data_IF_001341584216
#
_entry.id   IF_001341584216
#
_cell.length_a   1.000
_cell.length_b   1.000
_cell.length_c   1.000
_cell.angle_alpha   90.00
_cell.angle_beta   90.00
_cell.angle_gamma   90.00
#
_symmetry.space_group_name_H-M   'P 1'
#
loop_
_entity.id
_entity.type
_entity.pdbx_description
1 polymer ?
#
# COMPACT_ATOMS: atom_id res chain seq x y z
N UNK A 1 24.23 -3.38 29.15
CA UNK A 1 23.65 -2.03 28.70
C UNK A 1 24.07 -0.49 28.82
N UNK A 2 24.43 -0.31 28.73
CA UNK A 2 24.93 1.56 28.66
C UNK A 2 23.77 1.96 28.98
N UNK A 3 23.69 3.06 30.47
CA UNK A 3 22.52 3.82 30.65
C UNK A 3 22.09 5.35 29.87
N UNK A 4 22.19 4.53 28.36
CA UNK A 4 21.79 5.76 27.38
C UNK A 4 20.34 6.28 27.70
N UNK A 5 19.42 7.58 28.60
CA UNK A 5 18.43 7.87 28.87
C UNK A 5 17.93 8.74 27.78
N UNK A 6 19.10 9.66 27.52
CA UNK A 6 19.01 11.05 26.18
C UNK A 6 18.98 10.70 25.17
N UNK A 7 17.65 11.40 24.45
CA UNK A 7 17.29 11.20 22.97
C UNK A 7 18.91 11.45 21.95
N UNK A 8 19.69 11.51 22.34
CA UNK A 8 21.17 12.07 21.43
C UNK A 8 21.88 10.79 21.84
N UNK A 9 22.10 10.50 22.54
CA UNK A 9 22.71 9.40 23.40
C UNK A 9 22.40 7.86 22.75
N UNK A 10 21.12 7.93 22.63
CA UNK A 10 20.42 6.50 22.32
C UNK A 10 20.73 6.07 20.49
N UNK A 11 20.47 7.41 19.91
CA UNK A 11 20.46 7.93 18.50
C UNK A 11 21.87 7.67 18.02
N UNK A 12 23.15 8.41 19.06
CA UNK A 12 24.39 7.77 18.20
C UNK A 12 24.76 6.39 18.70
N UNK A 13 24.53 5.81 19.93
CA UNK A 13 24.61 4.42 19.96
C UNK A 13 23.91 3.42 19.42
N UNK A 14 22.88 3.69 19.02
CA UNK A 14 21.88 2.53 17.93
C UNK A 14 22.28 2.88 16.65
N UNK A 15 22.53 4.32 16.08
CA UNK A 15 23.29 4.42 14.58
C UNK A 15 24.26 3.69 14.80
N UNK A 16 25.12 3.47 15.49
CA UNK A 16 26.20 2.35 15.15
C UNK A 16 25.85 0.86 15.43
N UNK A 17 24.82 0.59 16.59
CA UNK A 17 24.40 -0.29 16.41
C UNK A 17 23.72 -1.06 15.62
N UNK A 18 22.95 -0.12 14.56
CA UNK A 18 22.36 -0.90 13.05
C UNK A 18 23.37 -0.93 11.73
N UNK A 19 24.43 0.10 12.06
CA UNK A 19 25.49 0.06 10.99
C UNK A 19 26.63 -1.06 11.10
N UNK A 20 26.41 -2.02 11.99
CA UNK A 20 27.57 -2.98 12.62
C UNK A 20 26.73 -4.14 11.97
N UNK A 21 25.16 -4.12 12.00
CA UNK A 21 23.71 -5.18 11.34
C UNK A 21 23.55 -4.65 10.17
N UNK A 22 24.40 -4.12 9.05
CA UNK A 22 24.23 -3.60 7.85
C UNK A 22 23.34 -3.30 7.16
N UNK A 23 22.25 -1.65 8.41
CA UNK A 23 21.85 -0.78 7.61
C UNK A 23 22.72 0.50 6.97
N UNK A 24 22.17 0.26 5.83
CA UNK A 24 22.85 2.02 5.01
C UNK A 24 22.67 2.87 5.85
N UNK A 25 21.15 2.98 5.76
CA UNK A 25 20.23 4.34 6.10
C UNK A 25 20.17 4.26 8.12
N UNK A 26 21.16 4.02 8.77
CA UNK A 26 21.44 3.88 10.38
C UNK A 26 20.71 4.57 11.44
N UNK A 27 20.57 6.27 10.85
CA UNK A 27 20.70 7.14 11.53
C UNK A 27 19.16 7.40 11.50
N UNK A 28 18.89 6.83 10.44
CA UNK A 28 16.94 7.55 9.74
C UNK A 28 16.19 6.00 10.44
N UNK A 29 16.55 4.99 10.36
CA UNK A 29 16.02 3.51 10.90
C UNK A 29 15.60 3.97 12.65
N UNK A 30 16.93 4.47 13.40
CA UNK A 30 16.27 5.02 15.07
C UNK A 30 16.14 6.24 15.20
N UNK A 31 15.95 7.08 13.95
CA UNK A 31 15.07 8.73 14.31
C UNK A 31 13.43 8.58 14.12
N UNK A 32 13.16 7.36 13.22
CA UNK A 32 12.13 6.60 12.85
C UNK A 32 11.16 6.50 14.08
N UNK A 33 12.18 5.44 15.24
CA UNK A 33 11.57 4.60 16.03
C UNK A 33 11.11 5.46 17.26
N UNK A 34 12.48 6.30 17.07
CA UNK A 34 11.84 7.36 17.83
C UNK A 34 11.01 9.01 17.81
N UNK A 35 10.63 9.34 16.34
CA UNK A 35 9.89 9.51 16.28
C UNK A 35 8.18 9.10 16.62
N UNK A 36 7.93 7.57 16.39
CA UNK A 36 6.95 7.03 16.69
C UNK A 36 6.64 7.05 17.73
N UNK A 37 7.96 6.87 19.19
CA UNK A 37 7.81 6.28 20.35
C UNK A 37 7.28 7.88 21.37
N UNK A 38 8.37 8.85 20.95
CA UNK A 38 7.58 10.43 20.71
C UNK A 38 6.55 10.84 20.63
N UNK A 39 5.79 10.56 19.95
CA UNK A 39 4.75 11.06 18.91
C UNK A 39 5.07 12.56 18.66
N UNK A 40 6.68 12.82 17.51
CA UNK A 40 6.82 14.03 17.49
C UNK A 40 7.50 13.63 15.54
N UNK A 41 7.29 14.91 14.50
CA UNK A 41 7.95 14.99 13.67
C UNK A 41 9.26 15.13 13.66
N UNK A 42 10.04 14.72 12.57
CA UNK A 42 11.62 14.70 12.61
C UNK A 42 12.56 16.32 13.00
N UNK A 43 11.55 17.23 12.85
CA UNK A 43 12.03 18.49 13.28
C UNK A 43 11.97 18.50 14.76
N UNK A 44 11.13 18.02 15.07
CA UNK A 44 10.53 18.02 16.76
C UNK A 44 11.45 17.47 17.61
N UNK A 45 11.97 16.57 17.09
CA UNK A 45 13.07 14.84 17.50
C UNK A 45 14.17 15.97 17.54
N UNK A 46 15.11 16.84 16.81
CA UNK A 46 16.06 17.16 17.39
C UNK A 46 16.17 18.66 18.50
N UNK A 47 15.00 19.06 18.69
CA UNK A 47 14.72 20.01 19.46
C UNK A 47 14.54 19.26 21.14
N UNK A 48 14.32 17.91 21.09
CA UNK A 48 14.28 16.91 22.18
C UNK A 48 15.46 16.27 22.23
N UNK A 49 16.28 16.27 22.05
CA UNK A 49 17.85 15.67 21.86
C UNK A 49 18.75 15.29 23.22
N UNK A 50 18.42 16.75 24.45
CA UNK A 50 18.40 16.64 25.82
C UNK A 50 17.57 15.66 26.68
N UNK A 51 16.29 15.31 26.29
CA UNK A 51 15.62 14.52 26.75
C UNK A 51 15.48 13.45 26.77
N UNK A 52 15.04 12.90 28.55
CA UNK A 52 15.06 11.19 28.51
C UNK A 52 14.32 10.55 28.53
N UNK A 53 14.50 9.25 27.76
CA UNK A 53 13.42 8.80 27.40
C UNK A 53 12.57 7.77 29.18
N UNK A 54 11.32 7.57 29.28
CA UNK A 54 11.38 6.70 30.24
C UNK A 54 11.34 5.32 30.02
N UNK A 55 11.46 4.63 31.76
CA UNK A 55 12.12 3.21 31.30
C UNK A 55 10.50 2.23 30.30
N UNK A 56 9.65 2.96 30.29
CA UNK A 56 8.79 2.33 29.49
C UNK A 56 9.25 2.41 27.97
N UNK A 57 9.03 3.58 27.59
CA UNK A 57 9.66 3.91 26.48
C UNK A 57 10.67 3.46 25.78
N UNK A 58 12.10 3.06 26.77
CA UNK A 58 13.14 2.96 26.44
C UNK A 58 12.74 1.19 26.40
N UNK A 59 11.96 0.45 27.21
CA UNK A 59 11.94 -1.10 26.81
C UNK A 59 11.17 -1.08 25.66
N UNK A 60 10.52 -0.45 24.80
CA UNK A 60 9.56 -0.52 23.93
C UNK A 60 10.48 -0.30 22.60
N UNK A 61 11.62 0.40 22.77
CA UNK A 61 12.71 1.06 21.65
C UNK A 61 13.49 0.06 21.64
N UNK A 62 13.78 -0.56 22.56
CA UNK A 62 15.04 -2.11 22.75
C UNK A 62 14.08 -3.51 22.23
N UNK A 63 12.85 -3.83 22.41
CA UNK A 63 12.30 -4.58 21.64
C UNK A 63 11.94 -4.27 20.15
N UNK A 64 11.72 -3.14 19.27
CA UNK A 64 11.38 -2.44 17.87
C UNK A 64 12.59 -2.55 17.54
N UNK A 65 14.02 -2.26 18.30
CA UNK A 65 15.59 -2.27 17.42
C UNK A 65 15.86 -3.92 17.67
N UNK A 66 15.48 -4.55 18.11
CA UNK A 66 15.52 -6.05 17.98
C UNK A 66 15.05 -6.54 17.15
N UNK A 67 13.67 -6.47 16.85
CA UNK A 67 12.87 -6.60 15.56
C UNK A 67 13.04 -6.16 14.21
N UNK A 68 13.70 -4.82 14.25
CA UNK A 68 14.22 -4.14 13.04
C UNK A 68 15.38 -4.85 12.68
N UNK A 69 16.47 -5.64 13.59
CA UNK A 69 17.88 -6.46 13.34
C UNK A 69 17.24 -7.59 12.52
N UNK A 70 16.48 -8.22 13.39
CA UNK A 70 15.45 -9.21 12.12
C UNK A 70 14.79 -8.61 10.64
N UNK A 71 15.28 -7.52 10.85
CA UNK A 71 14.83 -7.30 9.11
C UNK A 71 13.22 -7.01 9.29
N UNK A 72 12.67 -6.94 10.43
CA UNK A 72 10.69 -6.84 9.82
C UNK A 72 10.79 -5.43 9.74
N UNK A 73 9.75 -5.25 8.71
CA UNK A 73 9.65 -3.54 8.19
C UNK A 73 9.61 -2.44 8.96
N UNK A 74 9.85 -1.53 9.35
CA UNK A 74 9.43 -0.46 10.29
C UNK A 74 7.84 -0.32 10.46
N UNK A 75 6.90 -0.73 9.27
CA UNK A 75 5.71 -0.46 9.44
C UNK A 75 4.98 -1.25 10.43
N UNK A 76 5.50 -2.65 10.06
CA UNK A 76 4.73 -3.23 11.20
C UNK A 76 5.42 -3.56 12.52
N UNK A 77 6.27 -2.84 12.93
CA UNK A 77 6.93 -2.62 14.38
C UNK A 77 6.30 -1.49 14.60
N UNK A 78 5.91 -0.82 13.72
CA UNK A 78 5.39 0.63 15.07
C UNK A 78 3.85 0.78 14.50
N UNK A 79 3.19 -0.27 13.78
CA UNK A 79 1.63 -0.95 13.62
C UNK A 79 1.33 -0.01 12.65
N UNK A 80 1.92 1.20 11.99
CA UNK A 80 1.59 2.16 11.05
C UNK A 80 1.78 2.83 9.80
N UNK A 81 1.50 2.68 8.83
CA UNK A 81 1.93 3.38 7.66
C UNK A 81 1.47 4.76 7.45
N UNK A 82 2.10 5.19 7.01
CA UNK A 82 1.44 7.15 6.44
C UNK A 82 1.13 6.95 4.60
N UNK A 83 -0.45 7.13 4.23
CA UNK A 83 -0.35 7.18 2.92
C UNK A 83 -1.21 8.25 2.49
N UNK A 84 -0.46 9.09 1.22
CA UNK A 84 -1.94 9.79 0.96
C UNK A 84 -1.54 11.01 2.43
N UNK A 85 -1.01 11.16 3.19
CA UNK A 85 -0.89 12.11 4.17
C UNK A 85 -1.90 11.89 4.92
N UNK A 86 -2.24 10.63 5.30
CA UNK A 86 -3.09 9.93 6.40
C UNK A 86 -2.19 8.44 6.83
N UNK A 87 -2.65 8.34 8.34
CA UNK A 87 -1.83 6.86 8.86
C UNK A 87 -3.04 5.99 8.81
N UNK A 88 -2.62 4.94 8.26
CA UNK A 88 -3.14 3.68 8.10
C UNK A 88 -2.04 2.33 9.27
N UNK A 89 -3.37 1.80 9.97
CA UNK A 89 -2.86 0.59 10.61
C UNK A 89 -2.62 -0.44 9.68
N UNK A 90 -1.58 -1.21 9.76
CA UNK A 90 -0.46 -2.12 8.82
C UNK A 90 0.04 -2.77 10.24
N UNK A 91 -0.17 -4.56 9.65
CA UNK A 91 0.38 -5.72 10.60
C UNK A 91 1.23 -6.49 9.19
N UNK A 92 1.57 -7.93 9.21
CA UNK A 92 1.62 -9.29 8.66
C UNK A 92 0.49 -9.30 8.04
N UNK A 93 -0.81 -8.75 7.91
CA UNK A 93 -1.74 -9.58 7.35
C UNK A 93 -2.24 -9.06 6.08
N UNK A 94 -1.57 -7.27 6.06
CA UNK A 94 -1.37 -6.59 4.76
C UNK A 94 -0.19 -6.24 4.13
N UNK A 95 -0.20 -6.03 3.01
CA UNK A 95 0.52 -5.52 2.26
C UNK A 95 1.09 -3.92 2.74
N UNK A 96 2.31 -3.52 2.70
CA UNK A 96 2.31 -1.58 3.69
C UNK A 96 2.39 -1.12 2.15
N UNK A 97 1.68 -0.29 2.19
CA UNK A 97 0.95 0.82 1.08
C UNK A 97 2.33 1.44 0.81
N UNK A 98 2.25 2.12 -0.54
CA UNK A 98 3.53 2.04 -1.39
C UNK A 98 3.54 3.63 -1.89
N UNK A 99 4.41 4.43 -1.64
CA UNK A 99 4.07 5.85 -2.30
C UNK A 99 3.88 6.11 -4.12
N UNK A 100 4.24 4.89 -4.51
CA UNK A 100 3.67 4.91 -6.17
C UNK A 100 2.20 4.73 -6.79
N UNK A 101 1.62 3.93 -5.26
CA UNK A 101 0.66 3.86 -5.02
C UNK A 101 -0.95 5.06 -5.58
N UNK A 102 -0.12 6.13 -4.83
CA UNK A 102 -0.55 7.43 -4.53
C UNK A 102 -1.27 8.20 -6.15
N UNK A 103 -0.12 7.69 -6.85
CA UNK A 103 -0.07 7.80 -8.24
C UNK A 103 -1.93 7.66 -8.70
N UNK A 104 -1.88 6.34 -8.37
CA UNK A 104 -3.52 5.75 -8.86
C UNK A 104 -4.64 6.73 -8.32
N UNK A 105 -4.53 7.26 -7.32
CA UNK A 105 -4.82 8.55 -6.42
C UNK A 105 -5.54 9.66 -7.09
N UNK A 106 -4.30 10.22 -7.30
CA UNK A 106 -3.89 11.60 -8.51
C UNK A 106 -4.82 11.27 -9.76
N UNK A 107 -4.65 10.24 -10.88
CA UNK A 107 -5.26 9.85 -11.74
C UNK A 107 -6.88 9.68 -11.52
N UNK A 108 -7.09 8.94 -10.58
CA UNK A 108 -9.35 8.85 -10.41
C UNK A 108 -9.49 9.78 -9.73
N UNK A 109 -8.50 11.43 -9.49
CA UNK A 109 -9.27 12.49 -8.92
C UNK A 109 -9.08 13.65 -10.23
N UNK A 110 -8.23 13.15 -10.56
CA UNK A 110 -8.02 13.84 -12.16
C UNK A 110 -9.15 13.25 -13.16
N UNK A 111 -9.61 12.15 -13.30
CA UNK A 111 -11.01 11.76 -14.28
C UNK A 111 -12.67 12.36 -13.57
N UNK A 112 -12.12 12.41 -12.06
CA UNK A 112 -13.55 12.28 -12.03
C UNK A 112 -14.29 13.76 -11.00
N UNK A 113 -14.82 14.75 -11.71
CA UNK A 113 -15.27 16.09 -11.15
C UNK A 113 -16.09 15.41 -10.19
N UNK A 114 -16.61 16.29 -9.12
CA UNK A 114 -17.00 15.85 -7.51
C UNK A 114 -18.91 16.36 -7.90
N UNK A 115 -18.98 16.52 -9.38
CA UNK A 115 -20.54 16.61 -10.13
C UNK A 115 -21.15 15.53 -10.24
N UNK A 116 -21.45 14.43 -10.84
CA UNK A 116 -21.78 13.19 -10.87
C UNK A 116 -21.28 12.10 -9.33
N UNK A 117 -22.62 11.41 -9.38
CA UNK A 117 -22.26 10.22 -8.20
C UNK A 117 -21.69 9.43 -9.15
N UNK A 118 -20.63 8.42 -8.19
CA UNK A 118 -20.02 7.31 -8.65
C UNK A 118 -19.87 6.00 -8.17
N UNK A 119 -19.62 4.79 -8.41
CA UNK A 119 -19.90 3.79 -7.80
C UNK A 119 -18.38 2.69 -8.51
N UNK A 120 -17.44 3.44 -7.38
CA UNK A 120 -15.65 2.79 -7.08
C UNK A 120 -15.57 1.37 -6.65
N UNK A 121 -15.06 0.39 -7.47
CA UNK A 121 -14.69 -0.72 -6.60
C UNK A 121 -13.33 -0.86 -6.41
N UNK A 122 -12.56 -1.12 -5.26
CA UNK A 122 -11.03 -1.42 -4.94
C UNK A 122 -11.28 -2.81 -5.20
N UNK A 123 -10.35 -3.26 -5.74
CA UNK A 123 -9.70 -4.77 -6.00
C UNK A 123 -8.48 -5.08 -5.22
N UNK A 124 -8.37 -5.76 -4.54
CA UNK A 124 -7.29 -6.42 -3.75
C UNK A 124 -7.00 -5.18 -2.90
N UNK A 125 -7.75 -4.61 -1.91
CA UNK A 125 -8.16 -3.34 -0.89
C UNK A 125 -6.42 -3.53 -0.34
N UNK A 126 -6.72 -4.56 0.50
CA UNK A 126 -5.42 -4.69 1.61
C UNK A 126 -5.68 -3.94 2.84
N UNK A 127 -5.13 -2.99 2.94
CA UNK A 127 -5.47 -2.23 4.13
C UNK A 127 -6.50 -1.36 4.15
N UNK A 128 -7.09 -1.52 2.91
CA UNK A 128 -8.24 -0.11 2.78
C UNK A 128 -7.71 1.09 2.14
N UNK A 129 -6.39 1.18 2.25
CA UNK A 129 -5.61 2.57 1.94
C UNK A 129 -6.05 3.21 0.99
N UNK A 130 -6.52 2.68 -0.72
CA UNK A 130 -6.68 3.34 -1.81
C UNK A 130 -8.19 3.49 -1.62
N UNK A 131 -9.41 2.42 -1.12
CA UNK A 131 -10.45 2.68 -0.83
C UNK A 131 -11.00 4.09 -0.04
N UNK A 132 -10.43 3.97 1.05
CA UNK A 132 -10.54 4.85 2.16
C UNK A 132 -10.10 6.40 1.93
N UNK A 133 -9.12 6.61 1.26
CA UNK A 133 -8.40 7.61 0.76
C UNK A 133 -9.77 7.75 -0.49
N UNK A 134 -9.84 7.06 -1.86
CA UNK A 134 -11.19 8.26 -2.58
C UNK A 134 -11.87 8.13 -1.50
N UNK A 135 -12.71 7.58 -0.71
CA UNK A 135 -14.17 8.02 0.25
C UNK A 135 -13.72 9.39 0.52
N UNK A 136 -12.52 9.46 1.32
CA UNK A 136 -12.15 11.04 1.58
C UNK A 136 -12.18 12.38 0.56
N UNK A 137 -11.65 11.98 -0.23
CA UNK A 137 -11.15 13.06 -1.49
C UNK A 137 -12.49 12.98 -2.33
N UNK A 138 -13.66 12.14 -2.03
CA UNK A 138 -14.69 12.24 -3.08
C UNK A 138 -15.83 12.31 -2.29
N UNK A 139 -16.36 13.35 -2.51
CA UNK A 139 -17.60 13.85 -1.82
C UNK A 139 -19.12 13.04 -2.51
N UNK A 140 -18.70 12.45 -3.67
CA UNK A 140 -20.17 11.77 -4.60
C UNK A 140 -19.25 10.45 -4.92
N UNK A 141 -19.19 9.65 -4.02
CA UNK A 141 -18.83 8.47 -4.09
C UNK A 141 -19.02 7.36 -3.51
N UNK A 142 -19.81 6.37 -3.93
CA UNK A 142 -20.18 5.28 -3.57
C UNK A 142 -19.10 4.03 -3.77
N UNK A 143 -17.85 3.65 -2.33
CA UNK A 143 -16.68 2.92 -2.64
C UNK A 143 -17.04 1.57 -2.11
N UNK A 144 -16.98 0.33 -2.85
CA UNK A 144 -16.98 -1.01 -2.44
C UNK A 144 -15.40 -1.31 -2.42
N UNK A 145 -15.16 -2.55 -1.98
CA UNK A 145 -13.58 -2.82 -1.40
C UNK A 145 -13.67 -4.51 -1.68
N UNK A 146 -12.99 -5.45 -2.04
CA UNK A 146 -13.10 -6.34 -2.38
C UNK A 146 -11.40 -7.18 -1.80
N UNK A 147 -11.21 -7.88 -0.84
CA UNK A 147 -10.13 -8.84 -1.13
C UNK A 147 -10.58 -10.34 -0.75
N UNK A 148 -9.46 -11.41 -1.04
CA UNK A 148 -9.73 -12.78 -0.88
C UNK A 148 -9.18 -12.64 0.89
N UNK A 149 -8.71 -12.16 0.91
CA UNK A 149 -7.99 -12.11 2.87
C UNK A 149 -9.12 -11.50 3.66
N UNK A 150 -9.82 -12.25 4.45
CA UNK A 150 -10.89 -11.95 5.76
C UNK A 150 -9.69 -10.85 6.50
N UNK A 151 -8.61 -11.44 6.87
CA UNK A 151 -7.81 -10.97 7.86
C UNK A 151 -7.51 -9.45 7.18
N UNK A 152 -7.08 -9.09 6.15
CA UNK A 152 -6.90 -7.87 5.47
C UNK A 152 -8.40 -7.39 5.43
N UNK A 153 -9.19 -7.45 5.12
CA UNK A 153 -10.68 -6.77 5.41
C UNK A 153 -10.85 -6.59 6.55
N UNK A 154 -10.52 -6.97 7.81
CA UNK A 154 -10.67 -6.82 9.22
C UNK A 154 -9.82 -5.33 9.56
N UNK A 155 -8.58 -5.60 9.21
CA UNK A 155 -7.83 -4.36 9.17
C UNK A 155 -8.60 -3.22 8.09
N UNK A 156 -8.57 -3.79 6.93
CA UNK A 156 -8.95 -2.26 6.67
C UNK A 156 -10.45 -1.99 6.98
N UNK A 157 -11.30 -2.39 7.74
CA UNK A 157 -12.56 -2.12 8.26
C UNK A 157 -12.41 -0.96 9.56
N UNK A 158 -11.24 -1.83 10.63
CA UNK A 158 -10.54 -0.74 11.41
C UNK A 158 -9.99 0.51 10.88
N UNK A 159 -8.74 0.80 9.72
CA UNK A 159 -8.86 1.74 9.24
C UNK A 159 -10.17 2.54 8.72
N UNK A 160 -11.14 2.08 8.22
CA UNK A 160 -12.41 2.83 7.68
C UNK A 160 -12.86 4.05 8.58
N UNK A 161 -13.08 2.98 9.68
CA UNK A 161 -13.60 2.98 11.28
C UNK A 161 -12.72 4.31 11.54
N UNK A 162 -11.29 4.50 12.01
CA UNK A 162 -10.40 5.63 12.45
C UNK A 162 -10.63 6.41 11.38
N UNK A 163 -10.43 6.50 10.27
CA UNK A 163 -11.21 7.20 8.91
C UNK A 163 -12.23 8.00 9.39
N UNK A 164 -13.61 7.56 9.66
CA UNK A 164 -14.62 7.93 9.57
C UNK A 164 -15.24 7.86 8.04
N UNK A 165 -15.23 6.82 7.87
CA UNK A 165 -15.76 6.79 6.25
C UNK A 165 -16.34 5.48 5.93
N UNK A 166 -17.45 5.40 5.18
CA UNK A 166 -18.49 4.30 5.30
C UNK A 166 -18.03 3.55 3.66
N UNK A 167 -17.57 2.05 3.79
CA UNK A 167 -17.38 1.83 2.37
C UNK A 167 -18.30 0.38 2.93
N UNK A 168 -18.02 -0.24 1.28
CA UNK A 168 -19.05 -1.71 1.29
C UNK A 168 -17.61 -2.90 1.16
N UNK A 169 -17.47 -3.49 2.13
CA UNK A 169 -16.01 -4.34 2.64
C UNK A 169 -17.02 -6.06 2.02
N UNK A 170 -16.35 -6.37 1.06
CA UNK A 170 -16.99 -8.18 0.71
C UNK A 170 -15.39 -8.92 0.27
N UNK A 171 -15.80 -10.16 1.21
CA UNK A 171 -14.84 -11.10 0.95
C UNK A 171 -15.40 -11.91 -0.19
N UNK A 172 -14.56 -11.39 -1.62
CA UNK A 172 -14.35 -12.16 -2.63
C UNK A 172 -12.54 -12.27 -3.53
N UNK A 173 -12.43 -13.99 -3.87
CA UNK A 173 -11.88 -14.33 -5.11
C UNK A 173 -12.45 -13.97 -6.10
N UNK A 174 -11.55 -12.44 -6.47
CA UNK A 174 -12.05 -12.22 -7.58
C UNK A 174 -11.27 -12.90 -9.37
N UNK A 175 -10.34 -13.87 -8.47
CA UNK A 175 -9.89 -15.26 -9.83
C UNK A 175 -10.95 -15.78 -10.32
N UNK A 176 -11.85 -16.56 -8.78
CA UNK A 176 -12.69 -17.47 -9.50
C UNK A 176 -14.17 -16.82 -9.04
N UNK A 177 -14.33 -15.61 -8.59
CA UNK A 177 -15.73 -14.96 -8.50
C UNK A 177 -15.71 -13.60 -9.47
N UNK A 178 -17.07 -13.43 -9.73
CA UNK A 178 -17.64 -12.13 -10.83
C UNK A 178 -18.53 -11.34 -9.45
N UNK A 179 -17.47 -9.79 -9.30
CA UNK A 179 -18.56 -8.88 -8.91
C UNK A 179 -20.08 -8.59 -9.75
N UNK A 180 -20.69 -8.49 -8.69
CA UNK A 180 -22.23 -8.53 -9.57
C UNK A 180 -22.68 -7.11 -9.49
N UNK A 181 -22.25 -5.78 -9.38
CA UNK A 181 -22.89 -4.38 -9.12
C UNK A 181 -22.10 -4.00 -10.13
N UNK A 182 -23.10 -3.00 -10.91
CA UNK A 182 -22.15 -2.36 -12.05
C UNK A 182 -21.78 -0.79 -11.16
N UNK A 183 -20.41 -0.83 -12.19
CA UNK A 183 -19.35 0.13 -11.41
C UNK A 183 -18.88 1.17 -12.39
N UNK A 184 -18.74 2.64 -12.34
CA UNK A 184 -18.18 3.27 -12.65
C UNK A 184 -16.60 3.01 -12.88
N UNK A 185 -15.97 2.96 -11.86
CA UNK A 185 -14.68 2.75 -12.15
C UNK A 185 -13.83 1.05 -11.64
N UNK A 186 -13.08 0.63 -11.81
CA UNK A 186 -12.05 -0.34 -11.09
C UNK A 186 -11.01 0.20 -10.87
N UNK A 187 -10.45 0.21 -9.57
CA UNK A 187 -9.19 0.64 -9.19
C UNK A 187 -8.51 -0.67 -8.87
N UNK A 188 -7.23 -0.94 -8.91
CA UNK A 188 -6.93 -2.33 -8.60
C UNK A 188 -5.44 -1.72 -8.21
N UNK A 189 -4.57 -2.39 -7.36
CA UNK A 189 -2.95 -2.86 -7.19
C UNK A 189 -2.92 -4.78 -6.82
N UNK A 190 -2.82 -5.18 -7.70
CA UNK A 190 -2.99 -6.23 -7.58
C UNK A 190 -1.56 -6.80 -7.18
N UNK A 191 -1.29 -7.80 -6.78
CA UNK A 191 -0.33 -9.18 -6.51
C UNK A 191 0.02 -9.45 -8.13
N UNK A 192 1.46 -8.67 -8.12
CA UNK A 192 1.96 -8.53 -9.30
C UNK A 192 3.68 -9.45 -10.14
N UNK A 193 3.91 -9.89 -9.05
CA UNK A 193 5.33 -10.44 -8.67
C UNK A 193 5.14 -11.87 -9.55
N UNK A 194 6.04 -12.36 -10.15
CA UNK A 194 6.47 -13.47 -11.30
C UNK A 194 6.46 -14.86 -9.34
N UNK A 195 6.46 -15.82 -9.06
CA UNK A 195 6.70 -16.49 -8.73
C UNK A 195 8.38 -16.77 -8.43
N UNK A 196 8.82 -17.31 -9.77
CA UNK A 196 9.87 -17.16 -9.85
C UNK A 196 11.15 -15.93 -10.13
N UNK A 197 10.66 -14.68 -9.33
CA UNK A 197 11.16 -13.50 -8.83
C UNK A 197 11.03 -13.40 -7.27
N UNK A 198 10.12 -14.11 -6.68
CA UNK A 198 10.08 -14.25 -5.65
C UNK A 198 11.51 -14.06 -4.57
N UNK A 199 12.18 -14.79 -5.37
CA UNK A 199 13.85 -15.01 -4.39
C UNK A 199 14.68 -14.01 -4.49
N UNK A 200 13.93 -12.94 -5.39
CA UNK A 200 15.05 -11.62 -5.61
C UNK A 200 14.83 -10.14 -4.66
N UNK A 201 13.31 -10.26 -4.63
CA UNK A 201 13.09 -9.13 -3.65
C UNK A 201 13.88 -9.34 -2.39
N UNK A 202 13.32 -7.56 -1.70
CA UNK A 202 14.16 -7.65 -0.27
C UNK A 202 13.64 -8.49 0.53
N UNK A 203 14.66 -8.93 1.53
CA UNK A 203 13.98 -9.32 2.45
C UNK A 203 13.42 -9.52 3.77
N UNK A 204 12.55 -7.93 3.86
CA UNK A 204 12.00 -7.46 4.92
C UNK A 204 10.79 -7.49 3.79
N UNK A 205 10.44 -7.31 2.91
CA UNK A 205 9.31 -7.67 1.78
C UNK A 205 8.93 -9.17 2.21
N UNK A 206 9.81 -10.05 1.37
CA UNK A 206 9.76 -11.53 1.31
C UNK A 206 9.31 -12.49 2.52
N UNK A 207 10.02 -11.80 3.61
CA UNK A 207 10.22 -12.35 5.05
C UNK A 207 9.19 -12.50 5.76
N UNK A 208 7.73 -10.88 5.29
CA UNK A 208 7.31 -10.39 6.42
C UNK A 208 6.35 -10.03 6.12
N UNK A 209 5.94 -9.81 4.50
CA UNK A 209 4.93 -9.26 3.59
C UNK A 209 3.82 -10.37 2.94
N UNK A 210 2.82 -10.66 3.34
CA UNK A 210 2.06 -11.41 3.24
C UNK A 210 2.27 -12.00 1.80
N UNK A 211 2.29 -13.05 1.17
CA UNK A 211 2.62 -14.10 -0.07
C UNK A 211 1.57 -13.48 -0.78
N UNK A 212 0.34 -13.97 -0.52
CA UNK A 212 -0.74 -13.36 -1.04
C UNK A 212 -0.80 -12.02 -2.19
N UNK A 213 -0.29 -10.94 -0.97
CA UNK A 213 -0.13 -9.56 -2.01
C UNK A 213 1.08 -9.15 -2.40
N UNK A 214 1.74 -10.15 -2.54
CA UNK A 214 3.18 -10.09 -3.87
C UNK A 214 3.10 -10.78 -5.13
N UNK A 215 2.39 -11.85 -4.49
CA UNK A 215 2.06 -12.99 -5.94
C UNK A 215 0.75 -13.39 -6.61
N UNK A 216 0.91 -13.48 -7.61
CA UNK A 216 -0.30 -14.52 -7.98
C UNK A 216 -0.04 -15.79 -7.89
N UNK A 217 1.43 -16.40 -7.63
CA UNK A 217 1.30 -17.71 -7.69
C UNK A 217 2.15 -17.99 -9.24
N UNK A 218 2.10 -17.22 -10.10
CA UNK A 218 2.09 -17.92 -11.58
C UNK A 218 3.28 -16.38 -12.00
N UNK A 219 2.86 -16.34 -12.99
CA UNK A 219 3.44 -15.28 -13.87
C UNK A 219 2.99 -13.35 -13.67
N UNK A 220 2.81 -13.23 -12.63
CA UNK A 220 1.95 -12.06 -11.96
C UNK A 220 1.30 -11.27 -12.69
N UNK A 221 0.76 -12.28 -13.85
CA UNK A 221 -0.26 -11.68 -14.83
C UNK A 221 -2.03 -11.87 -14.72
N UNK A 222 -1.86 -12.88 -13.64
CA UNK A 222 -3.22 -14.02 -13.53
C UNK A 222 -4.66 -12.37 -13.32
N UNK A 223 -4.27 -11.31 -12.30
CA UNK A 223 -5.26 -10.66 -12.09
C UNK A 223 -5.41 -9.47 -13.29
N UNK A 224 -4.47 -9.43 -14.16
CA UNK A 224 -4.82 -8.47 -15.41
C UNK A 224 -5.45 -9.25 -16.35
N UNK A 225 -5.15 -10.43 -16.61
CA UNK A 225 -6.23 -11.24 -17.42
C UNK A 225 -7.73 -11.38 -16.99
N UNK A 226 -7.55 -11.54 -15.70
CA UNK A 226 -9.03 -11.85 -14.95
C UNK A 226 -10.10 -10.23 -15.06
N UNK A 227 -9.34 -9.55 -14.96
CA UNK A 227 -10.06 -7.83 -14.43
C UNK A 227 -9.94 -7.51 -16.48
N UNK A 228 -9.34 -7.68 -17.10
CA UNK A 228 -9.45 -7.67 -19.03
C UNK A 228 -10.21 -8.64 -18.80
N UNK A 229 -11.05 -9.52 -19.09
CA UNK A 229 -12.27 -10.43 -19.21
C UNK A 229 -13.39 -9.72 -18.42
N UNK A 230 -13.60 -9.56 -16.82
CA UNK A 230 -14.37 -9.14 -16.54
C UNK A 230 -14.96 -7.82 -16.64
N UNK A 231 -14.31 -6.50 -17.26
CA UNK A 231 -14.24 -5.05 -17.31
C UNK A 231 -15.58 -4.72 -18.18
N UNK A 232 -16.00 -5.74 -18.96
CA UNK A 232 -16.88 -5.26 -19.81
C UNK A 232 -18.27 -5.67 -19.47
N UNK A 233 -18.45 -6.16 -18.26
CA UNK A 233 -19.61 -6.64 -18.01
C UNK A 233 -19.43 -6.17 -16.19
N UNK A 234 -18.74 -5.41 -15.70
CA UNK A 234 -18.73 -4.84 -14.45
C UNK A 234 -18.88 -3.27 -14.64
N UNK A 235 -17.95 -3.20 -15.21
CA UNK A 235 -18.15 -1.54 -15.80
C UNK A 235 -18.93 -1.09 -16.70
N UNK A 236 -19.58 0.09 -16.23
CA UNK A 236 -20.65 1.12 -17.40
C UNK A 236 -19.88 1.58 -18.36
N UNK A 237 -20.21 1.24 -19.51
CA UNK A 237 -19.52 2.07 -21.11
C UNK A 237 -19.26 3.56 -20.40
N UNK A 238 -18.00 3.81 -20.89
CA UNK A 238 -17.36 4.79 -20.64
C UNK A 238 -16.54 5.16 -18.87
N UNK A 239 -16.67 4.31 -18.30
CA UNK A 239 -16.11 3.33 -17.24
C UNK A 239 -15.00 3.76 -17.21
N UNK A 240 -14.14 3.85 -15.81
CA UNK A 240 -12.83 3.35 -16.01
C UNK A 240 -12.28 2.41 -15.50
N UNK A 241 -10.95 1.37 -15.78
CA UNK A 241 -10.52 0.49 -15.16
C UNK A 241 -8.69 1.23 -15.12
N UNK A 242 -8.56 1.06 -13.84
CA UNK A 242 -7.31 1.71 -13.45
C UNK A 242 -6.61 0.63 -12.69
N UNK A 243 -5.37 0.15 -12.90
CA UNK A 243 -4.30 -0.93 -12.34
C UNK A 243 -3.19 -0.12 -12.43
N UNK A 244 -2.46 -0.66 -11.07
CA UNK A 244 -0.64 -0.32 -10.76
C UNK A 244 -0.23 -1.69 -11.73
N UNK A 245 0.71 -1.43 -11.85
CA UNK A 245 1.66 -2.28 -12.78
C UNK A 245 2.98 -2.62 -12.08
N UNK A 246 4.38 -3.31 -12.03
CA UNK A 246 5.22 -3.69 -12.11
C UNK A 246 6.09 -2.83 -12.94
N UNK A 247 7.42 -3.06 -12.64
CA UNK A 247 8.38 -2.88 -13.88
C UNK A 247 8.93 -3.33 -14.67
N UNK A 248 10.26 -2.96 -15.26
CA UNK A 248 10.78 -3.52 -16.49
C UNK A 248 10.00 -3.76 -17.49
N UNK A 249 9.72 -4.74 -17.89
CA UNK A 249 9.02 -5.74 -19.17
C UNK A 249 7.12 -5.36 -18.84
N UNK A 250 7.00 -5.58 -17.26
CA UNK A 250 5.58 -5.99 -17.24
C UNK A 250 4.19 -5.27 -17.35
N UNK A 251 4.84 -3.69 -17.72
CA UNK A 251 3.91 -2.68 -18.29
C UNK A 251 3.53 -2.97 -19.21
N UNK A 252 4.55 -3.59 -20.66
CA UNK A 252 4.24 -4.22 -21.88
C UNK A 252 3.56 -5.16 -21.44
N UNK A 253 3.98 -5.97 -20.63
CA UNK A 253 2.78 -7.43 -20.96
C UNK A 253 1.51 -7.37 -20.56
N UNK A 254 1.42 -6.07 -19.62
CA UNK A 254 -0.14 -6.42 -19.18
C UNK A 254 -0.77 -5.34 -20.48
N UNK A 255 0.21 -4.34 -20.43
CA UNK A 255 -0.68 -3.28 -21.95
C UNK A 255 -1.45 -4.49 -23.10
N UNK A 256 -0.29 -5.85 -23.32
CA UNK A 256 -0.83 -6.56 -24.34
C UNK A 256 -1.93 -7.03 -24.24
N UNK A 257 -2.32 -7.31 -22.89
CA UNK A 257 -3.60 -8.30 -22.26
C UNK A 257 -4.76 -7.05 -22.37
N UNK A 258 -4.57 -6.26 -22.77
CA UNK A 258 -5.88 -5.22 -22.34
C UNK A 258 -6.30 -4.88 -24.15
N UNK A 259 -5.21 -4.92 -24.90
CA UNK A 259 -4.73 -4.81 -26.48
C UNK A 259 -6.01 -5.48 -27.02
N UNK A 260 -5.58 -7.24 -26.56
CA UNK A 260 -6.48 -7.93 -27.50
C UNK A 260 -8.05 -7.81 -26.95
N UNK A 261 -8.52 -6.68 -26.10
CA UNK A 261 -9.72 -7.02 -25.76
C UNK A 261 -10.60 -5.46 -26.70
N UNK A 262 -11.76 -5.22 -26.76
CA UNK A 262 -12.15 -3.75 -27.04
C UNK A 262 -12.78 -2.93 -26.50
N UNK A 263 -11.61 -2.10 -25.74
CA UNK A 263 -11.44 -1.23 -24.75
C UNK A 263 -11.51 0.30 -25.96
N UNK A 264 -12.35 1.32 -25.68
CA UNK A 264 -12.07 2.44 -26.43
C UNK A 264 -10.71 3.06 -26.31
N UNK A 265 -9.99 3.02 -25.13
CA UNK A 265 -9.20 3.86 -24.66
C UNK A 265 -7.72 2.81 -24.04
N UNK A 266 -6.48 2.82 -24.29
CA UNK A 266 -5.58 1.90 -23.50
C UNK A 266 -4.30 3.02 -23.29
N UNK A 267 -4.26 3.64 -21.88
CA UNK A 267 -3.22 4.61 -21.94
C UNK A 267 -2.26 3.76 -20.93
N UNK A 268 -0.86 3.97 -20.70
CA UNK A 268 0.13 3.76 -19.34
C UNK A 268 0.83 5.58 -19.20
N UNK A 269 0.43 4.90 -17.74
CA UNK A 269 0.59 6.63 -17.29
C UNK A 269 1.87 6.20 -16.34
N UNK A 270 2.83 7.11 -16.20
CA UNK A 270 4.37 7.44 -15.29
C UNK A 270 4.31 7.65 -14.15
N UNK A 271 4.76 7.57 -13.12
CA UNK A 271 4.34 7.66 -11.84
C UNK A 271 6.09 8.80 -12.06
N UNK A 272 6.37 9.45 -11.00
CA UNK A 272 7.03 10.84 -10.51
C UNK A 272 8.45 10.41 -10.96
N UNK A 273 9.16 9.56 -11.34
CA UNK A 273 9.96 9.08 -11.48
C UNK A 273 9.80 9.07 -13.06
N UNK A 274 9.40 9.01 -13.83
CA UNK A 274 8.68 8.51 -15.01
C UNK A 274 8.93 6.93 -15.43
N UNK A 275 8.52 6.40 -14.23
CA UNK A 275 8.40 4.68 -14.76
C UNK A 275 7.17 4.75 -14.85
N UNK A 276 6.96 3.58 -15.76
CA UNK A 276 5.13 3.19 -16.00
C UNK A 276 4.81 2.74 -14.79
N UNK A 277 3.95 2.68 -14.53
CA UNK A 277 3.27 2.68 -13.22
C UNK A 277 1.72 2.26 -12.72
N UNK A 278 0.71 3.40 -14.01
CA UNK A 278 -0.41 2.61 -13.77
C UNK A 278 -1.20 2.31 -15.44
N UNK A 279 -1.57 1.66 -15.48
CA UNK A 279 -2.71 1.51 -16.78
C UNK A 279 -3.99 1.76 -16.72
N UNK A 280 -4.41 2.82 -17.82
CA UNK A 280 -6.00 3.27 -17.49
C UNK A 280 -6.06 2.68 -18.75
N UNK A 281 -7.72 2.43 -18.39
CA UNK A 281 -8.37 2.10 -19.55
C UNK A 281 -10.16 2.46 -19.62
N UNK A 282 -10.36 3.13 -20.62
CA UNK A 282 -11.91 3.53 -20.74
C UNK A 282 -12.59 2.25 -21.49
N UNK A 283 -13.44 1.56 -21.02
CA UNK A 283 -14.54 0.75 -21.28
C UNK A 283 -15.42 1.61 -22.62
N UNK A 284 -15.52 0.39 -23.21
CA UNK A 284 -16.52 0.83 -24.18
C UNK A 284 -18.07 0.91 -24.16
#
# INVERSE_FOLDING_TARGET
MNNHSRVIDIINWAEGYFSLNGFENSRREIEWLLEEILDCKKLELYLRYEEELTAEQLQTLHTWIDRRIEKEPMQYITGNCEFYGRKFIVNNDVFIPRPETETLINIVLSILDNSSYQNILDVCTGSGCIAITLAKELNNANISAIDISKKALNIAMINAKNHNVDINFEQIDILSNTYKNNMDMIVCNPPYIPINEMGSIMDDVRLYEPEIALTDGSDGLSFYKRISELAPSIVAPGGYVLLEVGINQHPRLVKNIFDVQSFSKIEMISDLNGDPRILKVLVS
#
